data_IF_408177344371
#
_entry.id   IF_408177344371
#
_cell.length_a   1.000
_cell.length_b   1.000
_cell.length_c   1.000
_cell.angle_alpha   90.00
_cell.angle_beta   90.00
_cell.angle_gamma   90.00
#
_symmetry.space_group_name_H-M   'P 1'
#
loop_
_entity.id
_entity.type
_entity.pdbx_description
1 polymer ?
#
# COMPACT_ATOMS: atom_id res chain seq x y z
N UNK A 1 -12.35 -17.23 16.46
CA UNK A 1 -11.29 -16.88 15.61
C UNK A 1 -9.76 -16.68 16.17
N UNK A 2 -9.27 -16.29 17.40
CA UNK A 2 -8.18 -16.27 17.89
C UNK A 2 -7.25 -17.20 17.79
N UNK A 3 -7.57 -18.58 18.31
CA UNK A 3 -6.44 -19.29 17.95
C UNK A 3 -5.81 -19.81 16.55
N UNK A 4 -6.71 -19.99 15.73
CA UNK A 4 -5.85 -20.34 14.34
C UNK A 4 -5.04 -18.72 13.75
N UNK A 5 -5.58 -18.01 14.13
CA UNK A 5 -5.24 -16.77 13.89
C UNK A 5 -2.97 -16.66 14.13
N UNK A 6 -4.00 -16.95 15.62
CA UNK A 6 -2.25 -17.16 16.49
C UNK A 6 -1.47 -18.04 16.13
N UNK A 7 -1.83 -19.29 16.20
CA UNK A 7 -1.42 -20.80 15.33
C UNK A 7 -0.15 -20.07 14.10
N UNK A 8 -0.98 -19.47 13.05
CA UNK A 8 -0.57 -18.76 11.85
C UNK A 8 0.18 -18.23 12.04
N UNK A 9 -0.02 -16.96 12.84
CA UNK A 9 1.33 -16.23 13.47
C UNK A 9 2.41 -16.53 13.85
N UNK A 10 2.22 -17.80 14.50
CA UNK A 10 3.11 -18.47 15.66
C UNK A 10 4.10 -19.06 14.44
N UNK A 11 3.80 -19.78 12.87
CA UNK A 11 4.57 -20.40 12.68
C UNK A 11 4.88 -19.25 11.51
N UNK A 12 4.31 -18.46 10.98
CA UNK A 12 5.04 -17.52 9.85
C UNK A 12 6.52 -16.88 10.75
N UNK A 13 6.11 -16.29 12.05
CA UNK A 13 7.39 -16.06 12.57
C UNK A 13 8.71 -17.21 13.04
N UNK A 14 7.93 -18.27 13.11
CA UNK A 14 9.66 -19.31 12.95
C UNK A 14 9.89 -19.30 11.81
N UNK A 15 9.28 -19.46 10.47
CA UNK A 15 9.88 -19.20 9.26
C UNK A 15 10.65 -17.64 9.20
N UNK A 16 10.35 -16.54 9.12
CA UNK A 16 11.37 -15.51 9.15
C UNK A 16 12.28 -15.40 10.29
N UNK A 17 12.35 -16.25 11.24
CA UNK A 17 13.48 -16.63 11.58
C UNK A 17 14.72 -17.17 11.44
N UNK A 18 13.77 -18.18 10.72
CA UNK A 18 14.92 -19.49 10.04
C UNK A 18 15.30 -19.08 8.83
N UNK A 19 14.77 -17.84 8.05
CA UNK A 19 15.03 -16.95 6.71
C UNK A 19 15.88 -16.26 6.88
N UNK A 20 16.63 -16.01 8.73
CA UNK A 20 17.00 -14.63 9.14
C UNK A 20 17.09 -13.30 8.53
N UNK A 21 15.55 -13.25 8.41
CA UNK A 21 15.04 -12.29 8.00
C UNK A 21 15.29 -10.60 7.97
N UNK A 22 16.55 -10.49 9.58
CA UNK A 22 16.72 -9.54 9.46
C UNK A 22 18.00 -8.96 9.36
N UNK A 23 18.50 -10.10 8.85
CA UNK A 23 20.06 -10.31 8.22
C UNK A 23 19.72 -10.31 6.14
N UNK A 24 19.21 -11.38 6.21
CA UNK A 24 19.15 -11.83 4.52
C UNK A 24 17.55 -11.01 4.02
N UNK A 25 17.82 -9.61 3.49
CA UNK A 25 16.29 -9.39 2.81
C UNK A 25 16.27 -10.00 1.42
N UNK A 26 15.04 -10.33 0.99
CA UNK A 26 14.63 -10.85 0.00
C UNK A 26 13.06 -10.40 0.02
N UNK A 27 12.80 -10.59 -1.42
CA UNK A 27 11.19 -10.03 -1.43
C UNK A 27 10.56 -10.87 -1.06
N UNK A 28 10.96 -12.55 -1.15
CA UNK A 28 9.47 -13.27 -0.21
C UNK A 28 9.54 -13.31 1.23
N UNK A 29 10.48 -12.77 2.06
CA UNK A 29 10.48 -12.26 3.38
C UNK A 29 9.34 -11.02 3.68
N UNK A 30 10.01 -9.82 2.70
CA UNK A 30 9.25 -8.96 2.23
C UNK A 30 7.42 -9.46 2.34
N UNK A 31 7.29 -9.97 1.56
CA UNK A 31 5.60 -10.42 1.25
C UNK A 31 5.28 -10.86 2.10
N UNK A 32 5.75 -12.21 3.06
CA UNK A 32 5.25 -12.56 4.10
C UNK A 32 5.46 -11.41 5.20
N UNK A 33 6.01 -10.72 5.31
CA UNK A 33 5.74 -9.50 6.23
C UNK A 33 4.40 -8.67 6.07
N UNK A 34 4.57 -8.29 4.87
CA UNK A 34 3.53 -7.39 4.40
C UNK A 34 1.98 -8.03 4.94
N UNK A 35 1.45 -9.39 4.69
CA UNK A 35 0.58 -9.96 4.50
C UNK A 35 0.74 -10.59 6.12
N UNK A 36 1.26 -10.56 6.97
CA UNK A 36 1.46 -10.75 8.37
C UNK A 36 0.86 -10.04 9.55
N UNK A 37 1.53 -8.68 9.28
CA UNK A 37 1.31 -7.08 9.59
C UNK A 37 -0.25 -6.66 9.15
N UNK A 38 -0.88 -6.94 8.16
CA UNK A 38 -1.86 -6.93 7.63
C UNK A 38 -2.72 -7.96 8.59
N UNK A 39 -2.55 -9.50 8.44
CA UNK A 39 -3.52 -9.97 9.50
C UNK A 39 -3.49 -9.60 11.47
N UNK A 40 -2.41 -8.92 11.70
CA UNK A 40 -2.09 -8.27 12.77
C UNK A 40 -2.89 -7.41 13.22
N UNK A 41 -3.06 -6.46 11.87
CA UNK A 41 -3.63 -5.15 12.37
C UNK A 41 -5.24 -4.85 12.23
N UNK A 42 -5.76 -6.29 11.88
CA UNK A 42 -7.35 -6.77 11.47
C UNK A 42 -7.46 -7.52 12.70
N UNK A 43 -6.90 -8.27 13.84
CA UNK A 43 -6.83 -8.61 14.96
C UNK A 43 -6.84 -8.14 16.49
N UNK A 44 -6.72 -7.14 16.18
CA UNK A 44 -6.32 -6.55 17.45
C UNK A 44 -5.04 -5.84 18.03
N UNK A 45 -3.81 -6.67 17.42
CA UNK A 45 -2.20 -6.27 17.08
C UNK A 45 -1.99 -5.22 17.27
N UNK A 46 -0.54 -4.69 18.06
CA UNK A 46 0.25 -3.33 17.95
C UNK A 46 1.19 -4.24 16.84
N UNK A 47 1.46 -3.85 15.80
CA UNK A 47 2.49 -4.13 14.65
C UNK A 47 3.66 -3.06 14.27
N UNK A 48 3.67 -2.22 14.69
CA UNK A 48 4.49 -1.43 14.31
C UNK A 48 5.82 -1.36 14.22
N UNK A 49 6.26 -1.98 15.15
CA UNK A 49 7.75 -2.87 15.35
C UNK A 49 8.25 -3.19 14.33
N UNK A 50 6.72 -4.56 13.65
CA UNK A 50 6.82 -5.13 12.69
C UNK A 50 7.01 -4.18 11.30
N UNK A 51 6.22 -3.65 11.00
CA UNK A 51 5.61 -2.60 10.06
C UNK A 51 7.12 -1.40 9.73
N UNK A 52 8.12 -0.68 10.82
CA UNK A 52 9.15 -0.18 10.68
C UNK A 52 10.29 -1.32 10.23
N UNK A 53 10.36 -2.53 10.61
CA UNK A 53 11.67 -3.60 10.49
C UNK A 53 11.03 -3.53 8.64
N UNK A 54 9.73 -4.21 8.33
CA UNK A 54 9.19 -4.72 6.92
C UNK A 54 9.56 -2.97 6.37
N UNK A 55 9.27 -1.63 6.53
CA UNK A 55 9.87 -0.34 6.12
C UNK A 55 11.48 -0.83 5.46
N UNK A 56 12.61 -1.29 6.60
CA UNK A 56 13.41 -0.59 6.32
C UNK A 56 14.34 -2.19 5.36
N UNK A 57 13.47 -3.14 5.12
CA UNK A 57 13.71 -4.58 4.46
C UNK A 57 13.10 -4.10 3.18
N UNK A 58 11.73 -2.96 2.43
CA UNK A 58 11.74 -3.01 1.35
C UNK A 58 12.46 -1.63 0.62
N UNK A 59 13.25 -0.43 1.63
CA UNK A 59 13.79 0.25 1.46
C UNK A 59 15.40 -0.59 0.91
N UNK A 60 15.85 -1.12 1.95
CA UNK A 60 17.36 -2.19 1.42
C UNK A 60 16.92 -2.96 0.04
N UNK A 61 15.67 -3.38 -0.23
CA UNK A 61 15.24 -4.19 -1.21
C UNK A 61 15.37 -3.06 -2.79
N UNK A 62 15.23 -1.59 -2.24
CA UNK A 62 15.28 -0.79 -3.20
C UNK A 62 13.74 -0.74 -3.84
N UNK A 63 12.40 -1.43 -3.19
CA UNK A 63 10.98 -1.51 -3.51
C UNK A 63 10.14 -0.01 -3.82
N UNK A 64 11.12 1.64 -2.95
CA UNK A 64 10.79 2.51 -3.11
C UNK A 64 11.01 3.57 -4.14
N UNK A 65 11.83 3.02 -5.09
CA UNK A 65 12.53 3.21 -6.76
C UNK A 65 11.84 2.88 -7.30
N UNK A 66 11.63 3.21 -8.62
CA UNK A 66 10.67 2.16 -9.88
C UNK A 66 11.73 1.66 -10.61
N UNK A 67 11.34 -0.31 -10.61
CA UNK A 67 12.00 -1.22 -10.95
C UNK A 67 12.32 -1.25 -12.49
N UNK A 68 11.94 -0.16 -13.20
CA UNK A 68 11.79 -0.29 -15.01
C UNK A 68 13.23 0.61 -14.86
N UNK A 69 13.78 1.01 -14.15
CA UNK A 69 14.96 2.33 -14.22
C UNK A 69 16.20 0.89 -13.68
N UNK A 70 16.30 -0.04 -13.63
CA UNK A 70 17.47 -1.24 -13.69
C UNK A 70 16.72 -2.82 -14.26
N UNK A 71 15.91 -2.22 -15.48
CA UNK A 71 15.55 -3.45 -16.25
C UNK A 71 15.28 -4.55 -15.58
N UNK A 72 14.78 -4.73 -14.94
CA UNK A 72 13.95 -6.15 -13.90
C UNK A 72 13.03 -6.48 -14.68
N UNK A 73 13.08 -8.04 -14.56
CA UNK A 73 12.01 -8.58 -14.98
C UNK A 73 10.78 -8.16 -14.80
N UNK A 74 9.90 -8.32 -15.74
CA UNK A 74 8.28 -7.87 -15.30
C UNK A 74 7.51 -8.27 -13.92
N UNK A 75 7.47 -9.43 -14.16
CA UNK A 75 6.51 -10.08 -12.60
C UNK A 75 7.46 -9.49 -11.55
N UNK A 76 9.10 -9.70 -11.33
CA UNK A 76 9.80 -9.09 -10.25
C UNK A 76 9.56 -7.47 -9.81
N UNK A 77 9.61 -7.03 -10.93
CA UNK A 77 8.75 -5.19 -10.91
C UNK A 77 8.07 -4.97 -10.20
N UNK A 78 6.64 -5.74 -10.93
CA UNK A 78 4.86 -5.97 -10.09
C UNK A 78 5.45 -5.83 -8.79
N UNK A 79 5.70 -7.18 -8.36
CA UNK A 79 6.04 -7.70 -7.45
C UNK A 79 6.69 -6.63 -5.81
N UNK A 80 7.56 -5.87 -6.56
CA UNK A 80 8.62 -4.49 -5.79
C UNK A 80 7.12 -3.44 -5.75
N UNK A 81 6.60 -2.91 -6.40
CA UNK A 81 5.29 -2.18 -6.69
C UNK A 81 4.44 -2.53 -5.99
N UNK A 82 3.64 -3.72 -5.86
CA UNK A 82 2.91 -4.09 -5.08
C UNK A 82 3.57 -4.26 -3.01
N UNK A 83 4.40 -4.79 -2.93
CA UNK A 83 5.21 -4.96 -2.06
C UNK A 83 4.56 -3.54 -1.21
N UNK A 84 5.81 -2.29 -2.36
CA UNK A 84 5.79 -1.05 -1.71
C UNK A 84 4.49 -0.19 -1.49
N UNK A 85 3.45 -0.30 -2.36
CA UNK A 85 2.18 -0.23 -2.01
C UNK A 85 1.64 -0.79 -1.13
N UNK A 86 1.34 -2.05 -0.70
CA UNK A 86 1.09 -3.10 0.56
C UNK A 86 1.48 -2.33 1.59
N UNK A 87 2.80 -2.03 1.75
CA UNK A 87 3.43 -1.14 3.07
C UNK A 87 2.65 0.29 2.94
N UNK A 88 2.88 1.14 2.16
CA UNK A 88 2.09 2.39 2.06
C UNK A 88 0.66 2.37 2.74
N UNK A 89 0.04 1.38 2.49
CA UNK A 89 -1.51 1.41 2.69
C UNK A 89 -1.66 0.44 3.85
N UNK A 90 -0.54 -0.02 4.76
CA UNK A 90 -0.34 -0.61 6.24
C UNK A 90 -0.02 0.37 6.91
N UNK A 91 0.99 1.60 6.50
CA UNK A 91 1.15 3.01 7.62
C UNK A 91 -0.16 4.07 7.33
N UNK A 92 -0.19 3.90 6.53
CA UNK A 92 -1.59 4.96 6.48
C UNK A 92 -3.06 4.90 7.08
N UNK A 93 -3.21 3.03 7.47
CA UNK A 93 -4.14 2.49 8.38
C UNK A 93 -3.59 2.83 9.76
N UNK A 94 -2.26 2.29 9.80
CA UNK A 94 -2.02 2.78 11.43
C UNK A 94 -1.82 3.90 12.13
N UNK A 95 -1.13 5.17 10.99
CA UNK A 95 -1.41 6.23 11.12
C UNK A 95 -2.69 7.28 11.41
N UNK A 96 -3.62 6.49 11.08
CA UNK A 96 -5.02 6.84 10.72
C UNK A 96 -5.54 6.19 12.01
N UNK A 97 -5.31 5.12 12.73
CA UNK A 97 -5.53 4.53 13.72
C UNK A 97 -5.03 5.45 15.08
N UNK A 98 -3.74 6.20 14.86
CA UNK A 98 -3.17 6.73 15.57
C UNK A 98 -3.77 8.53 15.88
N UNK A 99 -4.80 8.88 14.77
CA UNK A 99 -5.05 10.76 14.66
C UNK A 99 -3.98 11.34 13.98
N UNK A 100 -3.26 10.22 13.26
CA UNK A 100 -2.52 10.81 12.59
C UNK A 100 -2.87 11.02 11.06
N UNK A 101 -2.90 12.19 10.84
CA UNK A 101 -3.86 12.22 8.67
C UNK A 101 -2.65 12.47 8.26
N UNK A 102 -1.58 13.88 8.14
CA UNK A 102 -0.66 13.85 7.76
C UNK A 102 0.36 12.94 8.05
N UNK A 103 0.36 12.22 7.22
CA UNK A 103 1.72 10.96 6.89
C UNK A 103 2.68 11.76 6.09
N UNK A 104 3.94 12.58 6.61
CA UNK A 104 4.82 12.53 6.14
C UNK A 104 5.37 11.85 4.76
N UNK A 105 4.79 11.57 3.44
CA UNK A 105 5.52 10.89 2.17
C UNK A 105 6.73 10.59 2.73
N UNK A 106 6.47 9.07 2.27
CA UNK A 106 7.77 8.43 2.56
C UNK A 106 8.48 8.70 0.94
N UNK A 107 9.54 9.58 0.74
CA UNK A 107 10.02 9.84 -0.76
C UNK A 107 10.17 8.63 -1.66
N UNK A 108 10.04 8.57 -2.53
CA UNK A 108 9.27 7.35 -3.34
C UNK A 108 9.74 8.09 -4.58
N UNK A 109 9.82 7.35 -5.77
CA UNK A 109 9.71 7.29 -7.54
C UNK A 109 8.86 6.08 -8.33
N UNK A 110 8.82 5.16 -7.47
CA UNK A 110 8.31 3.95 -7.66
C UNK A 110 6.47 4.38 -8.11
N UNK A 111 6.30 3.36 -9.56
CA UNK A 111 4.58 3.94 -10.02
C UNK A 111 3.69 3.17 -9.47
N UNK A 112 2.25 3.60 -9.36
CA UNK A 112 1.44 2.58 -8.46
C UNK A 112 1.71 1.13 -9.57
N UNK A 113 0.97 0.45 -8.26
CA UNK A 113 0.94 -1.04 -9.15
C UNK A 113 -0.18 -1.08 -10.51
N UNK A 114 0.25 -1.85 -11.35
CA UNK A 114 -0.79 -2.27 -12.43
C UNK A 114 -2.07 -2.77 -12.11
N UNK A 115 -2.91 -2.16 -13.23
CA UNK A 115 -4.30 -2.35 -12.79
C UNK A 115 -4.75 -3.61 -13.30
N UNK A 116 -3.83 -5.18 -13.35
CA UNK A 116 -3.80 -6.19 -13.78
C UNK A 116 -4.18 -7.16 -12.96
N UNK A 117 -4.62 -8.41 -13.30
CA UNK A 117 -4.63 -10.07 -12.74
C UNK A 117 -2.93 -10.31 -12.65
N UNK A 118 -2.73 -11.17 -11.78
CA UNK A 118 -1.58 -12.00 -11.93
C UNK A 118 -1.41 -13.18 -12.98
N UNK A 119 -2.47 -13.26 -13.59
CA UNK A 119 -2.73 -14.31 -14.84
C UNK A 119 -1.72 -13.66 -15.87
N UNK A 120 -2.34 -11.92 -16.26
CA UNK A 120 -1.66 -11.54 -16.93
C UNK A 120 -0.61 -10.75 -17.00
N UNK A 121 -0.16 -11.01 -16.26
CA UNK A 121 1.52 -10.63 -15.70
C UNK A 121 2.54 -11.72 -16.87
N UNK A 122 2.44 -11.80 -17.60
CA UNK A 122 3.43 -12.62 -18.84
C UNK A 122 3.71 -11.69 -20.10
N UNK A 123 4.87 -11.83 -20.06
CA UNK A 123 5.77 -11.14 -21.60
C UNK A 123 5.22 -11.26 -22.70
N UNK A 124 4.52 -9.72 -22.79
CA UNK A 124 3.65 -9.85 -24.64
C UNK A 124 2.58 -9.04 -24.25
N UNK A 125 2.04 -9.48 -22.91
CA UNK A 125 0.58 -9.09 -22.53
C UNK A 125 0.41 -7.52 -22.81
N UNK A 126 -0.28 -6.91 -23.59
CA UNK A 126 -0.95 -5.71 -23.58
C UNK A 126 -2.04 -5.04 -22.69
N UNK A 127 -2.13 -4.35 -21.58
CA UNK A 127 -3.12 -3.49 -21.08
C UNK A 127 -4.01 -3.56 -22.04
N UNK A 128 -5.40 -3.98 -22.05
CA UNK A 128 -6.50 -3.62 -22.77
C UNK A 128 -6.61 -2.27 -22.70
N UNK A 129 -7.24 -1.31 -23.46
CA UNK A 129 -7.45 0.39 -23.36
C UNK A 129 -8.90 -0.20 -22.48
N UNK A 130 -9.82 -0.71 -23.03
CA UNK A 130 -11.17 -0.65 -21.99
C UNK A 130 -10.68 -2.53 -21.60
N UNK A 131 -11.37 -2.47 -20.23
CA UNK A 131 -11.48 -3.75 -19.57
C UNK A 131 -12.53 -3.40 -18.89
N UNK A 132 -13.31 -4.75 -18.94
CA UNK A 132 -14.85 -5.09 -18.38
C UNK A 132 -14.53 -5.22 -16.80
N UNK A 133 -14.95 -4.48 -15.63
CA UNK A 133 -14.58 -4.97 -14.37
C UNK A 133 -13.75 -4.72 -13.82
N UNK A 134 -13.47 -4.69 -12.45
CA UNK A 134 -12.26 -5.00 -11.65
C UNK A 134 -11.72 -5.70 -11.70
N UNK A 135 -9.83 -5.78 -11.68
CA UNK A 135 -8.77 -6.59 -11.58
C UNK A 135 -8.58 -6.85 -9.69
N UNK A 136 -7.81 -8.16 -9.70
CA UNK A 136 -7.31 -7.73 -7.74
C UNK A 136 -6.88 -6.90 -7.61
N UNK A 137 -5.76 -5.91 -8.39
CA UNK A 137 -5.26 -4.64 -7.56
C UNK A 137 -6.36 -3.34 -7.95
N UNK A 138 -7.41 -3.17 -8.65
CA UNK A 138 -8.61 -2.20 -8.74
C UNK A 138 -8.72 -1.76 -7.33
N UNK A 139 -9.20 -2.89 -6.08
CA UNK A 139 -9.24 -2.18 -4.80
C UNK A 139 -8.24 -1.06 -4.07
N UNK A 140 -6.81 -2.12 -4.34
CA UNK A 140 -5.98 -1.28 -3.51
C UNK A 140 -5.76 0.18 -4.27
N UNK A 141 -5.48 0.32 -5.76
CA UNK A 141 -5.50 1.19 -6.39
C UNK A 141 -6.83 2.73 -5.94
N UNK A 142 -7.93 1.90 -5.65
CA UNK A 142 -9.35 2.78 -5.55
C UNK A 142 -8.96 3.37 -4.12
N UNK A 143 -8.04 2.61 -3.20
CA UNK A 143 -7.98 3.06 -1.72
C UNK A 143 -7.06 4.18 -1.70
N UNK A 144 -6.01 4.13 -2.63
CA UNK A 144 -4.83 4.86 -2.82
C UNK A 144 -5.82 6.09 -3.08
N UNK A 145 -6.52 6.61 -4.03
CA UNK A 145 -6.83 7.78 -4.65
C UNK A 145 -7.72 8.07 -3.77
N UNK A 146 -8.57 7.39 -2.99
CA UNK A 146 -9.35 7.81 -1.65
C UNK A 146 -8.25 8.62 -0.65
N UNK A 147 -7.15 7.97 -0.24
CA UNK A 147 -6.35 8.47 0.85
C UNK A 147 -5.77 9.73 0.56
N UNK A 148 -5.32 10.57 -0.90
CA UNK A 148 -4.56 11.07 -1.64
C UNK A 148 -6.23 12.18 -1.16
N UNK A 149 -7.40 11.91 -1.69
CA UNK A 149 -8.73 12.52 -1.96
C UNK A 149 -8.71 12.87 0.50
N UNK A 150 -8.65 11.78 0.96
CA UNK A 150 -9.02 12.11 2.05
C UNK A 150 -7.67 13.22 3.41
N UNK A 151 -6.69 13.04 2.45
CA UNK A 151 -4.83 14.11 2.66
C UNK A 151 -5.14 15.07 2.48
N UNK A 152 -6.26 15.42 1.16
CA UNK A 152 -6.59 16.97 0.66
C UNK A 152 -7.54 17.74 1.55
N UNK A 153 -8.51 16.91 1.55
CA UNK A 153 -9.33 17.25 2.60
C UNK A 153 -8.31 17.88 3.79
N UNK A 154 -8.08 17.22 4.79
CA UNK A 154 -7.89 17.54 6.18
C UNK A 154 -6.57 18.34 5.56
N UNK A 155 -5.71 18.60 5.06
CA UNK A 155 -4.89 19.39 4.49
C UNK A 155 -5.55 20.59 4.47
N UNK A 156 -6.46 21.08 3.98
CA UNK A 156 -7.55 22.26 3.65
C UNK A 156 -8.14 22.20 5.03
N UNK A 157 -8.90 21.24 5.68
CA UNK A 157 -9.45 21.44 6.81
C UNK A 157 -8.69 21.97 8.33
N UNK A 158 -7.85 21.04 8.23
CA UNK A 158 -6.28 21.02 9.24
C UNK A 158 -5.35 21.94 9.13
N UNK A 159 -5.10 22.38 7.92
CA UNK A 159 -4.28 23.41 7.95
C UNK A 159 -4.12 24.99 8.35
N UNK A 160 -3.21 25.53 8.19
CA UNK A 160 -2.79 26.34 9.07
C UNK A 160 -3.32 27.46 8.44
N UNK A 161 -3.54 27.74 7.05
CA UNK A 161 -4.40 28.92 7.03
C UNK A 161 -6.32 29.13 7.34
N UNK A 162 -6.25 30.16 7.15
CA UNK A 162 -7.38 30.24 8.27
C UNK A 162 -9.08 30.67 7.73
N UNK A 163 -9.04 30.49 6.06
CA UNK A 163 -10.34 30.84 5.62
C UNK A 163 -10.25 29.58 4.12
N UNK A 164 -11.00 28.83 4.50
CA UNK A 164 -11.94 27.95 3.26
C UNK A 164 -12.76 28.53 2.28
N UNK A 165 -11.73 29.17 1.77
CA UNK A 165 -13.35 29.38 0.42
C UNK A 165 -14.38 29.05 0.22
N UNK A 166 -15.61 29.28 -0.56
CA UNK A 166 -16.50 28.26 -1.01
C UNK A 166 -15.95 27.92 -2.34
N UNK A 167 -15.22 28.07 -3.10
CA UNK A 167 -14.58 27.32 -4.70
C UNK A 167 -14.13 26.36 -3.93
N UNK A 168 -13.12 26.20 -3.21
CA UNK A 168 -12.21 24.77 -2.87
C UNK A 168 -12.96 23.86 -2.01
N UNK A 169 -14.32 24.27 -1.25
CA UNK A 169 -15.51 23.37 -0.75
C UNK A 169 -16.18 22.75 -1.45
N UNK A 170 -16.54 23.78 -3.11
CA UNK A 170 -17.10 23.57 -4.14
C UNK A 170 -16.02 22.28 -5.09
N UNK A 171 -14.91 22.46 -5.10
CA UNK A 171 -14.05 21.80 -5.92
C UNK A 171 -13.52 19.96 -5.15
N UNK A 172 -13.41 20.23 -3.89
CA UNK A 172 -13.83 18.89 -2.98
C UNK A 172 -15.24 18.46 -2.85
N UNK A 173 -16.19 18.94 -3.12
CA UNK A 173 -17.52 18.50 -2.79
C UNK A 173 -17.24 17.50 -4.75
N UNK A 174 -17.08 18.42 -5.18
CA UNK A 174 -17.00 17.46 -7.02
C UNK A 174 -16.13 16.44 -6.69
N UNK A 175 -14.75 16.54 -6.14
CA UNK A 175 -13.95 15.41 -6.20
C UNK A 175 -14.37 14.02 -5.52
N UNK A 176 -15.19 14.39 -4.51
CA UNK A 176 -16.04 13.37 -3.64
C UNK A 176 -16.69 12.72 -4.20
N UNK A 177 -17.75 13.33 -5.04
CA UNK A 177 -19.25 13.16 -5.69
C UNK A 177 -18.06 12.03 -7.12
N UNK A 178 -17.00 12.63 -7.59
CA UNK A 178 -16.63 11.84 -8.99
C UNK A 178 -15.78 10.66 -8.16
N UNK A 179 -15.57 10.36 -6.87
CA UNK A 179 -15.00 9.25 -6.24
C UNK A 179 -16.03 8.19 -6.00
N UNK A 180 -17.26 8.89 -5.83
CA UNK A 180 -18.40 7.95 -5.34
C UNK A 180 -18.72 7.17 -6.55
N UNK A 181 -18.71 7.65 -7.64
CA UNK A 181 -19.31 7.55 -9.18
C UNK A 181 -18.49 6.19 -9.52
N UNK A 182 -17.37 6.34 -9.28
CA UNK A 182 -16.53 5.45 -9.59
C UNK A 182 -16.26 4.76 -8.54
N UNK A 183 -16.45 4.35 -7.62
CA UNK A 183 -17.23 3.01 -6.38
C UNK A 183 -18.20 2.36 -6.71
N UNK A 184 -19.40 2.95 -7.65
CA UNK A 184 -20.87 2.34 -8.05
C UNK A 184 -20.60 1.51 -9.07
#
# INVERSE_FOLDING_TARGET
MSLLSNRYRGGVMKCLEADHYLWRHNLNTLQALVILIYGINHTHGQSWALLGAARNIALSLGCHVEPTIFQIEPISAEERRRCWAGLRMLYTIQNTTLGILDATPIPSTVNPPLDINDNELVVGYQIPESRNGPTQMSYLLLKFDLYDLCTRICSQVFGTSRTLTYDKVQALDAEISAMREKLN
#
